data_IF_461201445878
#
_entry.id   IF_461201445878
#
_cell.length_a   1.000
_cell.length_b   1.000
_cell.length_c   1.000
_cell.angle_alpha   90.00
_cell.angle_beta   90.00
_cell.angle_gamma   90.00
#
_symmetry.space_group_name_H-M   'P 1'
#
loop_
_entity.id
_entity.type
_entity.pdbx_description
1 polymer ?
#
# COMPACT_ATOMS: atom_id res chain seq x y z
N UNK A 1 -18.61 15.65 0.43
CA UNK A 1 -17.27 15.33 0.87
C UNK A 1 -17.20 13.70 0.60
N UNK A 2 -16.71 13.50 -0.67
CA UNK A 2 -16.79 12.52 -1.56
C UNK A 2 -16.23 11.49 -1.09
N UNK A 3 -16.26 10.54 -0.13
CA UNK A 3 -15.72 9.12 0.29
C UNK A 3 -15.49 7.99 -1.27
N UNK A 4 -14.78 8.82 -1.86
CA UNK A 4 -13.88 7.64 -2.99
C UNK A 4 -13.30 6.34 -2.31
N UNK A 5 -13.74 5.72 -1.39
CA UNK A 5 -13.16 4.15 -0.78
C UNK A 5 -12.26 3.37 -1.66
N UNK A 6 -10.63 3.79 -1.88
CA UNK A 6 -10.53 2.85 -2.82
C UNK A 6 -10.45 1.30 -1.60
N UNK A 7 -11.06 0.13 -2.44
CA UNK A 7 -11.04 -0.88 -1.69
C UNK A 7 -10.02 -1.56 -1.95
N UNK A 8 -9.65 -1.89 -0.63
CA UNK A 8 -8.67 -3.06 -0.02
C UNK A 8 -7.48 -3.57 -0.71
N UNK A 9 -6.04 -2.94 -0.20
CA UNK A 9 -4.79 -3.20 -0.22
C UNK A 9 -4.65 -4.23 1.08
N UNK A 10 -4.77 -5.48 0.61
CA UNK A 10 -3.74 -6.36 1.31
C UNK A 10 -2.55 -6.32 1.53
N UNK A 11 -2.03 -5.59 1.65
CA UNK A 11 -0.10 -5.31 1.84
C UNK A 11 -0.25 -5.66 3.50
N UNK A 12 1.10 -6.53 3.62
CA UNK A 12 1.81 -6.85 4.71
C UNK A 12 2.64 -5.47 5.35
N UNK A 13 1.65 -5.08 5.96
CA UNK A 13 1.76 -3.47 6.78
C UNK A 13 3.26 -4.02 7.91
N UNK A 14 4.61 -3.52 7.70
CA UNK A 14 5.32 -3.33 9.07
C UNK A 14 4.87 -2.30 9.84
N UNK A 15 4.60 -1.99 11.12
CA UNK A 15 4.10 -0.98 11.50
C UNK A 15 5.53 -0.21 11.95
N UNK A 16 6.26 -0.42 11.68
CA UNK A 16 7.60 0.43 12.22
C UNK A 16 8.61 0.37 10.81
N UNK A 17 8.69 1.18 10.24
CA UNK A 17 9.86 1.60 9.48
C UNK A 17 11.27 1.16 9.44
N UNK A 18 12.05 0.43 9.86
CA UNK A 18 13.30 0.09 10.17
C UNK A 18 13.84 1.22 8.83
N UNK A 19 14.98 1.56 9.36
CA UNK A 19 15.82 2.38 8.52
C UNK A 19 16.26 1.58 7.11
N UNK A 20 15.58 2.33 5.83
CA UNK A 20 15.67 2.04 4.96
C UNK A 20 14.46 1.67 3.95
N UNK A 21 13.27 0.99 4.90
CA UNK A 21 12.09 1.16 4.25
C UNK A 21 11.61 2.22 3.86
N UNK A 22 11.14 2.01 2.17
CA UNK A 22 10.87 2.54 1.68
C UNK A 22 9.13 2.52 1.09
N UNK A 23 8.45 1.19 1.76
CA UNK A 23 7.12 1.43 1.31
C UNK A 23 6.18 1.84 2.25
N UNK A 24 4.59 1.96 1.91
CA UNK A 24 4.19 2.78 2.64
C UNK A 24 3.70 2.22 4.36
N UNK A 25 3.89 3.03 4.81
CA UNK A 25 3.46 3.33 6.49
C UNK A 25 2.77 4.33 7.07
N UNK A 26 2.52 4.65 8.32
CA UNK A 26 1.60 5.54 8.71
C UNK A 26 1.99 7.03 8.09
N UNK A 27 3.35 7.21 8.22
CA UNK A 27 4.14 8.45 7.86
C UNK A 27 4.69 8.48 6.37
N UNK A 28 4.61 7.77 5.89
CA UNK A 28 4.95 7.55 4.55
C UNK A 28 4.08 6.80 3.08
N UNK A 29 4.13 8.04 2.19
CA UNK A 29 3.37 7.62 0.98
C UNK A 29 4.33 6.84 -0.11
N UNK A 30 3.33 6.04 -0.73
CA UNK A 30 4.04 5.45 -1.69
C UNK A 30 3.49 5.52 -3.32
N UNK A 31 3.90 5.52 -4.16
CA UNK A 31 3.15 5.36 -5.69
C UNK A 31 3.09 4.47 -5.94
N UNK A 32 1.94 4.27 -6.47
CA UNK A 32 1.64 3.22 -7.74
C UNK A 32 2.49 3.40 -9.14
N UNK A 33 2.60 2.11 -9.38
CA UNK A 33 3.60 1.96 -10.64
C UNK A 33 2.43 2.53 -11.55
N UNK A 34 2.87 3.23 -12.75
CA UNK A 34 3.10 3.09 -14.32
C UNK A 34 0.89 3.80 -14.00
N UNK A 35 0.83 4.38 -12.92
CA UNK A 35 -0.41 5.44 -13.28
C UNK A 35 -0.30 6.62 -12.41
N UNK A 36 1.06 7.39 -11.90
CA UNK A 36 0.43 8.96 -11.68
C UNK A 36 -0.38 8.74 -10.54
N UNK A 37 -0.58 7.77 -9.43
CA UNK A 37 -1.09 8.07 -8.12
C UNK A 37 -0.43 7.98 -7.46
N UNK A 38 -0.33 8.63 -5.75
CA UNK A 38 0.44 8.52 -4.84
C UNK A 38 -0.43 8.06 -3.76
N UNK A 39 -0.60 6.91 -2.93
CA UNK A 39 -1.38 6.62 -2.13
C UNK A 39 -0.83 7.24 -0.64
N UNK A 40 -1.80 7.67 0.66
CA UNK A 40 -1.27 7.23 1.88
C UNK A 40 -2.29 7.31 2.90
N UNK A 41 -1.80 6.81 3.84
CA UNK A 41 -2.56 6.18 5.17
C UNK A 41 -3.53 6.93 5.61
N UNK A 42 -4.78 7.05 5.81
CA UNK A 42 -5.48 7.23 6.66
C UNK A 42 -6.09 6.80 7.91
N UNK A 43 -6.23 5.14 8.06
CA UNK A 43 -6.90 4.29 9.00
C UNK A 43 -6.46 3.27 8.43
N UNK A 44 -5.79 2.28 9.82
CA UNK A 44 -6.05 0.62 9.84
C UNK A 44 -7.32 0.20 10.47
N UNK A 45 -7.40 -0.67 9.66
CA UNK A 45 -9.05 -1.18 10.32
C UNK A 45 -8.45 -3.06 10.51
N UNK A 46 -8.34 -2.86 11.99
CA UNK A 46 -8.44 -4.04 12.78
C UNK A 46 -9.28 -5.18 12.95
N UNK A 47 -8.92 -6.37 13.24
CA UNK A 47 -9.72 -7.60 13.40
C UNK A 47 -9.64 -7.44 14.68
N UNK A 48 -10.73 -8.29 15.17
CA UNK A 48 -11.23 -8.88 16.35
C UNK A 48 -9.90 -9.04 17.77
N UNK A 49 -8.69 -9.28 17.05
CA UNK A 49 -7.68 -9.69 17.57
C UNK A 49 -6.14 -8.85 17.42
N UNK A 50 -6.90 -7.30 16.87
CA UNK A 50 -5.91 -6.39 16.95
C UNK A 50 -4.94 -6.57 16.12
N UNK A 51 -5.17 -7.17 14.56
CA UNK A 51 -4.59 -7.74 13.39
C UNK A 51 -4.73 -6.35 12.48
N UNK A 52 -3.83 -6.07 11.63
CA UNK A 52 -4.49 -5.43 10.35
C UNK A 52 -4.67 -5.98 9.41
N UNK A 53 -6.35 -6.00 8.95
CA UNK A 53 -6.70 -6.42 7.64
C UNK A 53 -7.75 -5.52 6.44
N UNK A 54 -7.39 -4.14 6.80
CA UNK A 54 -7.37 -3.66 5.36
C UNK A 54 -6.69 -2.00 5.95
N UNK A 55 -6.28 -1.48 4.90
CA UNK A 55 -5.85 0.11 4.85
C UNK A 55 -7.00 0.75 4.23
N UNK A 56 -7.16 2.24 4.90
CA UNK A 56 -8.35 3.11 4.34
C UNK A 56 -6.99 3.86 3.88
N UNK A 57 -7.18 4.33 2.77
CA UNK A 57 -5.87 5.33 2.09
C UNK A 57 -6.49 6.27 1.50
N UNK A 58 -6.03 7.10 1.26
CA UNK A 58 -6.32 8.46 0.07
C UNK A 58 -5.30 8.35 -0.28
N UNK A 59 -5.78 8.27 -1.96
CA UNK A 59 -5.14 8.71 -3.27
C UNK A 59 -4.96 10.11 -3.95
N UNK A 60 -4.23 10.61 -4.32
CA UNK A 60 -3.70 11.41 -4.94
C UNK A 60 -2.77 11.81 -6.44
N UNK A 61 -3.12 12.46 -7.28
CA UNK A 61 -2.31 12.46 -8.69
C UNK A 61 -0.67 12.86 -8.37
N UNK A 62 0.06 12.30 -8.64
CA UNK A 62 1.91 12.27 -8.54
C UNK A 62 1.80 13.64 -9.24
N UNK A 63 2.28 14.51 -7.96
CA UNK A 63 2.90 15.77 -8.33
C UNK A 63 4.18 15.99 -8.32
N UNK A 64 5.30 16.76 -8.90
CA UNK A 64 6.51 17.24 -7.98
C UNK A 64 6.71 17.62 -6.88
N UNK A 65 5.94 18.13 -6.14
CA UNK A 65 5.50 18.29 -4.25
C UNK A 65 5.51 17.10 -4.18
N UNK A 66 4.76 16.44 -4.63
CA UNK A 66 4.39 14.75 -3.74
C UNK A 66 5.15 13.74 -3.91
N UNK A 67 6.32 13.72 -4.63
CA UNK A 67 7.11 12.58 -5.42
C UNK A 67 7.07 11.32 -3.70
N UNK A 68 6.97 10.30 -3.99
CA UNK A 68 7.51 8.78 -2.89
C UNK A 68 8.77 8.83 -3.29
N UNK A 69 8.88 8.37 -2.04
CA UNK A 69 10.62 7.32 -1.87
C UNK A 69 10.56 6.54 -2.50
N UNK A 70 9.38 5.64 -3.33
CA UNK A 70 9.32 4.60 -4.05
C UNK A 70 7.76 4.29 -4.33
N UNK A 71 8.13 3.34 -5.67
CA UNK A 71 6.62 2.99 -6.29
C UNK A 71 6.39 1.38 -5.98
N UNK A 72 5.56 0.97 -6.17
CA UNK A 72 5.25 -0.29 -5.66
C UNK A 72 4.00 -1.03 -6.86
N UNK A 73 4.10 -2.36 -6.71
CA UNK A 73 3.56 -2.87 -7.66
C UNK A 73 2.06 -3.02 -7.01
N UNK A 74 0.72 -2.91 -8.26
CA UNK A 74 -0.14 -3.27 -7.46
C UNK A 74 -1.44 -4.08 -8.58
N UNK A 75 -2.36 -4.16 -8.26
CA UNK A 75 -3.75 -4.98 -8.76
C UNK A 75 -5.08 -4.48 -8.45
N UNK A 76 -5.45 -4.11 -9.68
CA UNK A 76 -6.81 -3.39 -9.33
C UNK A 76 -8.11 -4.35 -9.23
N UNK A 77 -7.79 -5.55 -9.58
CA UNK A 77 -9.54 -6.76 -10.02
C UNK A 77 -8.32 -8.02 -10.37
N UNK A 78 -7.66 -8.35 -8.80
CA UNK A 78 -6.95 -9.81 -8.72
C UNK A 78 -7.74 -11.05 -8.74
N UNK A 79 -6.86 -11.75 -9.67
CA UNK A 79 -7.33 -13.23 -9.98
C UNK A 79 -6.58 -14.24 -9.07
N UNK A 80 -7.22 -15.46 -8.84
CA UNK A 80 -6.30 -16.42 -7.83
C UNK A 80 -5.28 -17.01 -8.62
N UNK A 81 -4.32 -17.23 -8.16
CA UNK A 81 -2.93 -17.64 -8.74
C UNK A 81 -1.99 -18.34 -7.58
N UNK A 82 -1.32 -19.56 -8.15
CA UNK A 82 -0.64 -20.43 -7.44
C UNK A 82 1.00 -19.82 -7.92
N UNK A 83 1.48 -19.42 -6.81
CA UNK A 83 2.94 -19.26 -6.82
C UNK A 83 3.89 -19.84 -6.09
N UNK A 84 5.18 -20.43 -6.94
CA UNK A 84 5.85 -21.48 -6.45
C UNK A 84 7.47 -20.21 -5.94
N UNK A 85 7.60 -20.75 -4.98
CA UNK A 85 8.90 -19.95 -4.67
C UNK A 85 10.22 -20.99 -4.46
N UNK A 86 10.96 -21.06 -5.31
CA UNK A 86 11.95 -21.98 -5.23
C UNK A 86 13.40 -21.54 -4.66
N UNK A 87 14.00 -21.88 -3.76
CA UNK A 87 15.30 -21.64 -3.01
C UNK A 87 16.89 -22.62 -3.61
N UNK A 88 17.51 -21.95 -3.57
CA UNK A 88 18.55 -22.51 -4.31
C UNK A 88 18.64 -23.96 -3.76
N UNK A 89 19.41 -25.14 -4.57
CA UNK A 89 19.40 -26.23 -4.07
C UNK A 89 20.46 -26.78 -3.65
#
# INVERSE_FOLDING_TARGET
LNRETLRKFTYHIKVDGEKGFRRLTKSQAVGLKYIGVVLSVVEEVLDSAGHVTELIVKASPLTEQNKPKAFVHWVSSPVTAQVRLYERL
#
